data_IF_981650994234
#
_entry.id   IF_981650994234
#
_cell.length_a   1.000
_cell.length_b   1.000
_cell.length_c   1.000
_cell.angle_alpha   90.00
_cell.angle_beta   90.00
_cell.angle_gamma   90.00
#
_symmetry.space_group_name_H-M   'P 1'
#
loop_
_entity.id
_entity.type
_entity.pdbx_description
1 polymer ?
#
# COMPACT_ATOMS: atom_id res chain seq x y z
N UNK A 1 -29.49 -30.03 -81.72
CA UNK A 1 -30.37 -29.85 -80.48
C UNK A 1 -29.92 -30.43 -79.10
N UNK A 2 -28.52 -29.53 -77.81
CA UNK A 2 -28.73 -28.43 -77.37
C UNK A 2 -27.81 -27.93 -76.39
N UNK A 3 -27.87 -26.92 -76.81
CA UNK A 3 -27.34 -25.95 -75.40
C UNK A 3 -26.68 -26.35 -74.18
N UNK A 4 -25.57 -25.62 -74.13
CA UNK A 4 -25.41 -24.47 -73.50
C UNK A 4 -25.79 -25.05 -71.64
N UNK A 5 -24.83 -24.76 -70.24
CA UNK A 5 -24.64 -23.91 -70.12
C UNK A 5 -23.18 -23.22 -69.35
N UNK A 6 -22.37 -22.67 -69.35
CA UNK A 6 -21.41 -22.02 -68.62
C UNK A 6 -21.85 -21.36 -67.32
N UNK A 7 -21.59 -22.25 -66.21
CA UNK A 7 -21.86 -21.73 -64.81
C UNK A 7 -21.02 -20.13 -64.24
N UNK A 8 -21.07 -19.24 -64.51
CA UNK A 8 -20.51 -18.40 -63.76
C UNK A 8 -20.43 -18.61 -61.87
N UNK A 9 -19.23 -19.14 -61.86
CA UNK A 9 -19.65 -19.23 -60.12
C UNK A 9 -18.85 -17.50 -59.66
N UNK A 10 -19.58 -16.30 -59.58
CA UNK A 10 -19.74 -15.25 -58.42
C UNK A 10 -18.87 -15.44 -57.23
N UNK A 11 -17.97 -14.96 -57.32
CA UNK A 11 -17.08 -15.05 -55.99
C UNK A 11 -17.45 -13.71 -55.11
N UNK A 12 -18.54 -13.92 -54.24
CA UNK A 12 -18.70 -12.99 -53.18
C UNK A 12 -17.63 -12.37 -52.30
N UNK A 13 -16.79 -11.21 -52.78
CA UNK A 13 -15.97 -11.29 -51.71
C UNK A 13 -16.12 -10.47 -50.17
N UNK A 14 -16.36 -10.95 -48.89
CA UNK A 14 -16.80 -11.34 -47.89
C UNK A 14 -16.27 -9.74 -47.45
N UNK A 15 -15.91 -8.64 -47.41
CA UNK A 15 -14.83 -7.94 -46.47
C UNK A 15 -15.37 -8.16 -45.30
N UNK A 16 -14.67 -8.63 -44.62
CA UNK A 16 -14.33 -8.78 -42.91
C UNK A 16 -13.80 -7.24 -42.19
N UNK A 17 -15.00 -6.74 -41.31
CA UNK A 17 -14.34 -5.54 -40.57
C UNK A 17 -13.63 -6.58 -39.60
N UNK A 18 -12.29 -5.68 -39.61
CA UNK A 18 -10.82 -6.00 -38.62
C UNK A 18 -11.43 -5.57 -37.46
N UNK A 19 -12.15 -6.75 -36.58
CA UNK A 19 -12.02 -6.23 -34.89
C UNK A 19 -10.63 -5.94 -34.28
N UNK A 20 -10.64 -4.80 -34.25
CA UNK A 20 -9.57 -4.38 -33.16
C UNK A 20 -9.60 -4.61 -31.81
N UNK A 21 -9.04 -5.38 -31.14
CA UNK A 21 -9.34 -5.83 -29.66
C UNK A 21 -8.45 -4.55 -29.01
N UNK A 22 -9.05 -3.53 -28.39
CA UNK A 22 -8.50 -2.53 -27.93
C UNK A 22 -9.52 -3.26 -26.33
N UNK A 23 -7.99 -3.91 -25.93
CA UNK A 23 -8.41 -4.77 -24.43
C UNK A 23 -7.80 -3.21 -23.36
N UNK A 24 -8.83 -2.56 -23.89
CA UNK A 24 -8.85 -1.43 -22.52
C UNK A 24 -9.63 -2.29 -21.28
N UNK A 25 -8.90 -1.86 -20.42
CA UNK A 25 -9.22 -2.51 -19.06
C UNK A 25 -10.26 -1.56 -18.93
N UNK A 26 -11.17 -2.43 -18.60
CA UNK A 26 -12.72 -1.83 -18.22
C UNK A 26 -12.68 -1.27 -16.31
N UNK A 27 -12.71 -0.34 -16.66
CA UNK A 27 -13.13 0.73 -15.34
C UNK A 27 -13.92 0.35 -14.90
N UNK A 28 -13.82 0.58 -13.43
CA UNK A 28 -14.81 -0.31 -12.80
C UNK A 28 -16.87 0.74 -13.05
N UNK A 29 -17.75 0.09 -13.49
CA UNK A 29 -19.13 0.53 -13.77
C UNK A 29 -19.18 1.45 -12.06
N UNK A 30 -19.64 3.26 -12.36
CA UNK A 30 -20.00 3.58 -11.48
C UNK A 30 -21.04 2.85 -10.72
N UNK A 31 -20.00 3.13 -9.04
CA UNK A 31 -21.11 2.51 -7.97
C UNK A 31 -19.99 1.19 -7.60
N UNK A 32 -18.64 0.76 -7.80
CA UNK A 32 -17.60 -0.02 -6.85
C UNK A 32 -17.10 0.61 -5.54
N UNK A 33 -17.70 0.64 -4.73
CA UNK A 33 -17.54 1.37 -3.48
C UNK A 33 -16.49 0.68 -2.86
N UNK A 34 -15.32 1.23 -2.88
CA UNK A 34 -13.81 0.34 -1.94
C UNK A 34 -14.33 1.20 -0.83
N UNK A 35 -13.05 0.26 -0.29
CA UNK A 35 -12.84 1.12 1.28
C UNK A 35 -11.81 1.93 1.53
N UNK A 36 -11.14 2.43 2.35
CA UNK A 36 -10.22 3.04 2.81
C UNK A 36 -8.86 2.33 1.86
N UNK A 37 -8.09 2.69 1.32
CA UNK A 37 -6.72 2.22 1.47
C UNK A 37 -6.08 1.77 2.58
N UNK A 38 -5.63 0.74 2.58
CA UNK A 38 -5.33 0.17 3.80
C UNK A 38 -3.79 0.33 4.20
N UNK A 39 -3.03 0.63 5.39
CA UNK A 39 -1.31 0.42 5.13
C UNK A 39 -1.04 -0.85 4.66
N UNK A 40 0.16 -0.60 4.38
CA UNK A 40 1.31 -2.06 3.40
C UNK A 40 1.38 -3.22 4.89
N UNK A 41 1.45 -2.86 5.79
CA UNK A 41 1.96 -3.36 6.99
C UNK A 41 0.43 -4.62 7.54
N UNK A 42 -0.17 -3.29 7.57
CA UNK A 42 -1.99 -3.72 8.22
C UNK A 42 -2.30 -4.78 7.25
N UNK A 43 -2.15 -4.79 5.83
CA UNK A 43 -2.81 -5.62 4.91
C UNK A 43 -2.02 -6.64 4.81
N UNK A 44 -0.83 -6.83 5.31
CA UNK A 44 0.47 -7.96 5.04
C UNK A 44 0.01 -8.94 5.92
N UNK A 45 -0.15 -8.07 7.31
CA UNK A 45 -0.26 -9.18 8.61
C UNK A 45 -2.30 -9.84 8.29
N UNK A 46 -3.31 -8.87 7.47
CA UNK A 46 -4.67 -9.51 7.60
C UNK A 46 -4.28 -10.87 6.36
N UNK A 47 -3.92 -10.57 5.45
CA UNK A 47 -3.27 -11.01 4.67
C UNK A 47 -2.73 -12.66 5.06
N UNK A 48 -1.43 -12.41 5.58
CA UNK A 48 -0.70 -13.79 6.31
C UNK A 48 -1.47 -14.30 7.38
N UNK A 49 -2.31 -13.93 8.23
CA UNK A 49 -3.45 -14.42 9.00
C UNK A 49 -4.39 -15.27 8.38
N UNK A 50 -4.60 -14.78 7.08
CA UNK A 50 -5.80 -15.44 6.58
C UNK A 50 -5.51 -16.75 5.60
N UNK A 51 -4.17 -16.35 5.38
CA UNK A 51 -3.64 -17.73 4.61
C UNK A 51 -3.35 -18.71 5.96
N UNK A 52 -2.04 -18.47 7.31
CA UNK A 52 -2.20 -19.16 8.16
C UNK A 52 -3.04 -20.41 9.09
N UNK A 53 -4.69 -19.63 8.33
CA UNK A 53 -6.04 -20.29 9.14
C UNK A 53 -6.13 -21.49 7.77
N UNK A 54 -5.64 -21.33 6.55
CA UNK A 54 -5.80 -22.40 6.15
C UNK A 54 -4.47 -23.31 6.00
N UNK A 55 -3.67 -23.36 6.34
CA UNK A 55 -2.59 -24.18 6.26
C UNK A 55 -2.32 -25.56 7.14
N UNK A 56 -1.77 -26.49 6.90
CA UNK A 56 -2.08 -27.97 7.60
C UNK A 56 -0.84 -27.28 9.25
N UNK A 57 -0.03 -26.88 8.98
CA UNK A 57 0.90 -25.84 10.35
C UNK A 57 1.13 -24.46 10.19
N UNK A 58 -0.03 -23.95 10.72
CA UNK A 58 0.11 -22.48 10.64
C UNK A 58 1.34 -21.85 10.96
N UNK A 59 1.84 -22.59 12.21
CA UNK A 59 3.19 -21.93 12.73
C UNK A 59 4.23 -22.06 11.67
N UNK A 60 4.68 -22.81 10.79
CA UNK A 60 5.82 -23.13 10.67
C UNK A 60 5.69 -22.04 8.79
N UNK A 61 4.78 -21.33 8.53
CA UNK A 61 4.40 -20.60 6.95
C UNK A 61 5.26 -19.39 7.32
N UNK A 62 6.03 -19.59 6.19
CA UNK A 62 7.16 -18.34 5.48
C UNK A 62 6.34 -17.58 4.39
N UNK A 63 6.25 -16.87 4.58
CA UNK A 63 6.12 -15.72 3.39
C UNK A 63 7.19 -14.88 2.76
N UNK A 64 6.72 -14.98 1.23
CA UNK A 64 7.50 -14.50 0.52
C UNK A 64 6.40 -13.07 -0.59
N UNK A 65 6.77 -11.93 -0.50
CA UNK A 65 6.50 -10.85 -0.62
C UNK A 65 6.99 -10.15 -1.80
N UNK A 66 6.70 -11.13 -3.57
CA UNK A 66 7.40 -10.16 -4.25
C UNK A 66 6.77 -8.41 -4.71
N UNK A 67 5.79 -8.64 -4.53
CA UNK A 67 4.80 -7.65 -5.15
C UNK A 67 4.00 -7.15 -3.50
N UNK A 68 3.56 -5.62 -4.01
CA UNK A 68 2.60 -4.91 -3.25
C UNK A 68 1.11 -5.28 -3.55
N UNK A 69 0.03 -4.37 -3.19
CA UNK A 69 -1.09 -4.74 -3.43
C UNK A 69 -1.95 -3.70 -4.31
N UNK A 70 -3.14 -4.02 -5.32
CA UNK A 70 -3.44 -3.16 -6.14
C UNK A 70 -5.24 -3.47 -5.94
N UNK A 71 -5.51 -1.86 -6.32
CA UNK A 71 -6.93 -1.62 -6.41
C UNK A 71 -7.63 -1.82 -7.33
N UNK A 72 -8.36 -2.91 -7.33
CA UNK A 72 -9.32 -4.07 -8.94
C UNK A 72 -10.28 -4.84 -8.09
N UNK A 73 -11.10 -4.99 -9.08
CA UNK A 73 -12.38 -5.98 -9.03
C UNK A 73 -11.33 -7.38 -9.20
N UNK A 74 -11.47 -8.43 -8.40
CA UNK A 74 -11.39 -9.86 -8.78
C UNK A 74 -12.61 -10.71 -8.81
N UNK A 75 -12.29 -11.35 -9.59
CA UNK A 75 -13.61 -12.21 -10.30
C UNK A 75 -12.74 -13.91 -9.98
N UNK A 76 -13.31 -14.03 -8.66
CA UNK A 76 -12.75 -15.70 -8.51
C UNK A 76 -13.53 -16.75 -9.36
N UNK A 77 -13.14 -17.90 -9.24
CA UNK A 77 -13.52 -19.17 -10.29
C UNK A 77 -15.20 -19.17 -10.37
N UNK A 78 -15.94 -19.04 -11.24
CA UNK A 78 -17.15 -19.67 -10.81
C UNK A 78 -18.24 -18.67 -9.56
N UNK A 79 -17.30 -17.17 -9.07
CA UNK A 79 -18.37 -16.31 -8.27
C UNK A 79 -18.44 -14.77 -8.97
N UNK A 80 -19.35 -14.40 -8.23
CA UNK A 80 -19.44 -12.87 -8.59
C UNK A 80 -18.40 -11.80 -8.42
N UNK A 81 -18.08 -10.83 -9.02
CA UNK A 81 -16.45 -9.96 -8.75
C UNK A 81 -17.13 -9.62 -7.77
N UNK A 82 -15.71 -9.21 -7.13
CA UNK A 82 -15.65 -9.00 -6.02
C UNK A 82 -14.42 -8.11 -5.80
N UNK A 83 -14.74 -6.84 -5.40
CA UNK A 83 -14.08 -5.64 -5.28
C UNK A 83 -13.14 -5.29 -3.88
N UNK A 84 -11.88 -4.66 -3.99
CA UNK A 84 -11.12 -4.62 -2.85
C UNK A 84 -9.82 -4.23 -3.39
N UNK A 85 -8.47 -4.51 -2.59
CA UNK A 85 -7.38 -4.43 -2.50
C UNK A 85 -7.06 -5.71 -2.62
N UNK A 86 -6.20 -6.53 -3.88
CA UNK A 86 -6.09 -7.36 -4.51
C UNK A 86 -4.45 -7.62 -4.46
N UNK A 87 -3.98 -8.94 -3.79
CA UNK A 87 -2.21 -9.39 -3.97
C UNK A 87 -2.00 -10.12 -4.48
N UNK A 88 -0.96 -10.54 -4.52
CA UNK A 88 0.02 -11.93 -4.92
C UNK A 88 1.12 -12.20 -4.16
N UNK A 89 0.91 -13.42 -3.49
CA UNK A 89 2.73 -13.41 -2.75
C UNK A 89 2.69 -15.09 -3.27
N UNK A 90 4.29 -15.82 -2.16
CA UNK A 90 4.09 -17.13 -2.22
C UNK A 90 4.19 -17.41 -0.83
N UNK A 91 3.64 -18.57 -0.38
CA UNK A 91 3.69 -19.20 0.67
C UNK A 91 4.35 -20.54 1.37
N UNK A 92 5.24 -21.06 1.59
CA UNK A 92 5.55 -22.63 1.85
C UNK A 92 5.07 -23.02 3.36
N UNK A 93 5.00 -24.58 4.00
CA UNK A 93 4.28 -24.67 5.10
C UNK A 93 4.96 -25.97 5.06
N UNK A 94 4.92 -26.61 6.76
CA UNK A 94 4.76 -27.95 6.64
C UNK A 94 3.41 -28.71 6.72
N UNK A 95 3.63 -30.01 5.97
CA UNK A 95 2.64 -30.58 5.98
C UNK A 95 2.80 -31.90 7.11
N UNK A 96 1.85 -33.00 7.33
CA UNK A 96 1.52 -33.85 8.58
C UNK A 96 2.75 -34.59 8.85
N UNK A 97 3.66 -34.68 7.71
CA UNK A 97 4.74 -35.17 8.05
C UNK A 97 6.14 -34.31 8.70
N UNK A 98 5.46 -33.16 8.48
CA UNK A 98 6.20 -32.21 8.96
C UNK A 98 7.69 -31.62 8.23
N UNK A 99 7.40 -32.07 6.96
CA UNK A 99 8.14 -31.49 5.48
C UNK A 99 7.74 -30.63 5.14
N UNK A 100 8.36 -29.88 4.65
CA UNK A 100 8.01 -28.57 3.89
C UNK A 100 7.55 -29.02 2.13
N UNK A 101 6.41 -28.34 1.60
CA UNK A 101 5.41 -28.85 0.66
C UNK A 101 5.77 -28.13 -0.79
N UNK A 102 6.99 -27.05 -0.14
CA UNK A 102 7.31 -26.20 -1.74
C UNK A 102 6.41 -24.91 -1.63
N UNK A 103 7.12 -23.99 -2.50
CA UNK A 103 6.33 -22.58 -2.55
C UNK A 103 4.61 -22.23 -3.27
N UNK A 104 4.10 -22.09 -2.43
CA UNK A 104 2.50 -22.31 -3.49
C UNK A 104 2.56 -20.84 -3.65
N UNK A 105 2.01 -20.18 -4.48
CA UNK A 105 1.45 -19.30 -4.87
C UNK A 105 0.05 -19.16 -3.74
N UNK A 106 -0.60 -17.73 -3.86
CA UNK A 106 -1.79 -17.40 -3.06
C UNK A 106 -2.32 -16.19 -3.52
N UNK A 107 -3.60 -15.76 -2.99
CA UNK A 107 -4.14 -14.43 -3.44
C UNK A 107 -4.66 -13.96 -2.30
N UNK A 108 -4.85 -12.56 -1.89
CA UNK A 108 -6.07 -11.89 -0.88
C UNK A 108 -6.68 -10.97 -1.66
N UNK A 109 -8.00 -10.79 -1.46
CA UNK A 109 -8.44 -9.96 -1.44
C UNK A 109 -9.06 -9.24 -0.01
N UNK A 110 -8.75 -8.19 0.01
CA UNK A 110 -9.37 -7.05 1.23
C UNK A 110 -9.93 -6.07 1.17
N UNK A 111 -10.96 -5.30 2.18
CA UNK A 111 -11.56 -4.88 2.16
C UNK A 111 -12.27 -3.88 3.01
N UNK A 112 -11.91 -2.65 3.65
CA UNK A 112 -12.70 -2.46 4.67
C UNK A 112 -12.06 -3.19 6.10
N UNK A 113 -10.17 -3.47 5.63
CA UNK A 113 -9.62 -4.27 6.88
C UNK A 113 -10.32 -5.69 6.77
N UNK A 114 -11.26 -6.23 5.96
CA UNK A 114 -12.30 -7.58 6.03
C UNK A 114 -11.56 -8.38 4.60
N UNK A 115 -11.02 -9.48 5.49
CA UNK A 115 -10.24 -10.24 4.16
C UNK A 115 -11.89 -11.04 3.17
N UNK A 116 -12.11 -10.49 2.10
CA UNK A 116 -13.09 -10.83 1.46
C UNK A 116 -12.83 -12.25 0.37
N UNK A 117 -11.55 -12.42 0.20
CA UNK A 117 -11.22 -13.89 -0.76
C UNK A 117 -9.96 -13.71 -0.27
N UNK A 118 -9.55 -15.27 -0.16
CA UNK A 118 -7.76 -15.73 -0.49
C UNK A 118 -8.18 -17.14 -0.74
N UNK A 119 -6.89 -17.70 -1.47
CA UNK A 119 -6.99 -18.69 -2.33
C UNK A 119 -5.08 -19.21 -2.17
N UNK A 120 -4.93 -20.44 -2.15
CA UNK A 120 -3.73 -20.55 -2.13
C UNK A 120 -3.74 -21.98 -3.54
N UNK A 121 -2.96 -21.52 -4.01
CA UNK A 121 -2.84 -22.28 -5.29
C UNK A 121 -1.69 -23.66 -4.99
N UNK A 122 -1.04 -24.09 -5.88
CA UNK A 122 -0.33 -25.44 -5.73
C UNK A 122 0.90 -25.60 -5.96
N UNK A 123 1.81 -25.90 -5.32
CA UNK A 123 3.10 -25.87 -5.33
C UNK A 123 3.99 -26.37 -6.86
N UNK A 124 3.07 -26.76 -7.33
CA UNK A 124 3.61 -27.10 -9.37
C UNK A 124 3.70 -26.40 -9.77
N UNK A 125 2.84 -25.11 -9.51
CA UNK A 125 2.75 -23.80 -10.40
C UNK A 125 2.19 -24.20 -11.57
N UNK A 126 1.44 -25.11 -11.65
CA UNK A 126 0.22 -25.19 -12.98
C UNK A 126 -1.37 -24.85 -12.85
N UNK A 127 -1.60 -24.16 -11.98
CA UNK A 127 -2.84 -23.88 -11.53
C UNK A 127 -3.65 -22.73 -11.96
N UNK A 128 -4.41 -22.59 -12.70
CA UNK A 128 -5.07 -21.20 -12.49
C UNK A 128 -5.14 -20.23 -11.49
N UNK A 129 -4.56 -19.98 -10.45
CA UNK A 129 -4.45 -19.29 -9.48
C UNK A 129 -3.15 -18.08 -9.50
N UNK A 130 -1.84 -19.69 -9.78
CA UNK A 130 -0.58 -19.07 -10.18
C UNK A 130 -0.48 -18.62 -11.57
N UNK A 131 -1.25 -18.82 -12.70
CA UNK A 131 -1.59 -18.02 -13.63
C UNK A 131 -1.92 -17.01 -13.80
N UNK A 132 -2.83 -16.78 -13.15
CA UNK A 132 -3.88 -15.36 -12.98
C UNK A 132 -2.91 -14.18 -12.66
N UNK A 133 -2.08 -14.37 -11.27
CA UNK A 133 -1.23 -13.35 -10.49
C UNK A 133 0.17 -13.50 -11.07
N UNK A 134 0.72 -14.47 -11.81
CA UNK A 134 1.78 -13.98 -12.99
C UNK A 134 1.53 -13.04 -13.92
N UNK A 135 0.10 -12.96 -14.47
CA UNK A 135 -0.81 -12.31 -15.11
C UNK A 135 -1.28 -10.52 -14.61
N UNK A 136 -1.34 -10.58 -13.13
CA UNK A 136 -1.83 -9.75 -12.31
C UNK A 136 -1.42 -8.46 -12.70
N UNK A 137 -0.15 -8.27 -13.53
CA UNK A 137 0.40 -6.70 -13.49
C UNK A 137 0.58 -6.52 -11.99
N UNK A 138 0.85 -7.24 -11.03
CA UNK A 138 1.15 -6.31 -9.30
C UNK A 138 2.23 -4.76 -9.60
N UNK A 139 1.59 -4.08 -8.95
CA UNK A 139 3.29 -3.29 -8.40
C UNK A 139 4.05 -4.20 -7.90
N UNK A 140 5.69 -3.39 -7.55
CA UNK A 140 6.20 -3.63 -6.79
C UNK A 140 5.74 -3.77 -5.26
N UNK A 141 6.60 -4.39 -4.58
CA UNK A 141 6.41 -3.96 -3.11
C UNK A 141 6.63 -2.63 -2.98
N UNK A 142 5.55 -1.71 -1.86
CA UNK A 142 5.83 -0.64 -1.67
C UNK A 142 7.34 -0.37 -1.05
N UNK A 143 8.20 0.77 -1.00
CA UNK A 143 9.45 0.57 -0.38
C UNK A 143 9.22 0.81 0.76
N UNK A 144 9.28 -0.32 1.81
CA UNK A 144 9.08 0.22 3.21
C UNK A 144 9.77 1.48 3.84
N UNK A 145 10.63 2.37 2.91
CA UNK A 145 10.79 3.60 3.07
C UNK A 145 9.95 5.12 2.51
N UNK A 146 8.61 4.20 2.02
CA UNK A 146 7.81 5.37 1.08
C UNK A 146 6.50 5.31 1.63
N UNK A 147 5.97 4.35 2.12
CA UNK A 147 4.54 4.08 2.90
C UNK A 147 4.57 4.89 4.19
N UNK A 148 5.71 5.41 4.97
CA UNK A 148 5.50 6.42 6.11
C UNK A 148 5.09 8.04 5.48
N UNK A 149 4.82 7.88 4.24
CA UNK A 149 3.89 9.07 4.27
C UNK A 149 3.07 9.31 5.00
N UNK A 150 3.03 9.57 6.22
CA UNK A 150 1.97 9.88 6.97
C UNK A 150 1.46 11.56 6.60
N UNK A 151 0.53 11.61 6.67
CA UNK A 151 -0.01 13.41 6.19
C UNK A 151 0.78 13.91 7.05
N UNK A 152 1.73 15.20 6.32
CA UNK A 152 2.44 16.36 7.52
C UNK A 152 1.25 16.73 8.55
N UNK A 153 1.36 16.06 10.20
CA UNK A 153 1.18 16.22 10.77
C UNK A 153 1.04 17.82 11.58
N UNK A 154 0.85 18.75 11.42
CA UNK A 154 0.94 20.12 11.72
C UNK A 154 1.19 20.02 13.63
N UNK A 155 2.54 20.14 13.95
CA UNK A 155 2.45 20.07 15.76
C UNK A 155 2.40 21.39 15.70
N UNK A 156 2.36 21.60 17.29
CA UNK A 156 2.24 22.58 18.25
C UNK A 156 3.18 23.01 18.53
N UNK A 157 4.62 22.87 17.74
CA UNK A 157 5.79 23.47 17.51
C UNK A 157 5.76 24.49 15.98
N UNK A 158 4.84 24.56 14.75
CA UNK A 158 4.90 24.99 13.99
C UNK A 158 5.82 24.67 12.99
N UNK A 159 6.04 22.97 12.82
CA UNK A 159 6.63 22.21 11.73
C UNK A 159 5.80 20.83 11.43
N UNK A 160 5.79 20.68 10.34
CA UNK A 160 5.80 18.96 10.22
C UNK A 160 6.88 18.28 9.75
N UNK A 161 6.89 17.11 9.85
CA UNK A 161 7.44 16.09 9.54
C UNK A 161 7.16 14.75 8.74
N UNK A 162 8.32 14.06 8.44
CA UNK A 162 7.60 12.92 7.42
C UNK A 162 8.70 12.02 7.97
N UNK A 163 8.28 10.64 8.49
CA UNK A 163 9.40 9.62 8.86
C UNK A 163 10.40 9.05 8.16
N UNK A 164 11.37 9.07 8.25
CA UNK A 164 12.38 8.78 7.33
C UNK A 164 13.16 7.37 8.42
N UNK A 165 14.11 6.92 7.34
CA UNK A 165 14.60 5.49 7.62
C UNK A 165 15.43 5.93 9.46
N UNK A 166 16.24 7.05 9.25
CA UNK A 166 17.46 7.79 10.20
C UNK A 166 16.63 8.74 11.35
N UNK A 167 15.07 8.70 11.19
CA UNK A 167 14.58 9.71 11.97
C UNK A 167 13.43 10.92 11.23
N UNK A 168 12.95 11.87 11.90
CA UNK A 168 12.06 12.21 11.15
C UNK A 168 12.57 13.56 10.37
N UNK A 169 11.91 13.98 9.02
CA UNK A 169 12.53 14.63 8.09
C UNK A 169 11.57 16.16 8.08
N UNK A 170 12.25 16.89 8.40
CA UNK A 170 11.53 18.28 8.65
C UNK A 170 11.13 19.08 7.19
N UNK A 171 9.27 18.65 6.87
CA UNK A 171 9.22 18.68 5.65
C UNK A 171 8.39 20.40 5.71
N UNK A 172 8.59 21.03 6.58
CA UNK A 172 8.06 22.60 6.15
C UNK A 172 7.84 22.85 7.44
N UNK A 173 8.42 24.24 7.47
CA UNK A 173 8.37 25.32 9.05
C UNK A 173 7.73 26.62 8.93
N UNK A 174 7.52 26.83 9.77
CA UNK A 174 6.80 28.18 9.97
C UNK A 174 7.63 29.32 10.36
N UNK A 175 8.03 30.86 9.97
CA UNK A 175 9.03 31.49 10.19
C UNK A 175 9.37 31.80 11.33
N UNK A 176 8.57 31.23 12.36
CA UNK A 176 9.41 31.93 13.91
C UNK A 176 9.87 30.49 14.13
N UNK A 177 10.13 29.40 13.46
CA UNK A 177 10.92 27.94 13.54
C UNK A 177 12.01 28.63 12.74
N UNK A 178 11.84 28.85 11.42
CA UNK A 178 13.50 29.62 10.77
C UNK A 178 14.36 30.60 11.37
N UNK A 179 13.46 31.29 12.08
CA UNK A 179 14.23 32.27 13.33
C UNK A 179 15.10 31.12 14.55
N UNK A 180 14.24 30.03 14.75
CA UNK A 180 15.16 29.56 16.03
C UNK A 180 16.39 28.78 15.33
N UNK A 181 16.59 28.71 14.12
CA UNK A 181 17.80 27.91 13.41
C UNK A 181 16.67 26.56 12.63
N UNK A 182 15.63 26.36 12.61
CA UNK A 182 15.13 25.31 11.96
C UNK A 182 15.00 25.50 10.45
N UNK A 183 15.46 24.69 9.71
CA UNK A 183 14.93 24.25 8.41
C UNK A 183 14.20 23.24 7.86
N UNK A 184 13.74 23.79 6.88
CA UNK A 184 13.38 22.11 5.65
C UNK A 184 14.56 21.41 5.17
N UNK A 185 14.02 20.25 5.10
CA UNK A 185 15.82 19.32 5.22
C UNK A 185 16.27 18.65 6.04
N UNK A 186 15.81 19.34 7.04
CA UNK A 186 16.57 18.95 8.49
C UNK A 186 15.97 17.39 8.78
N UNK A 187 16.52 16.48 9.07
CA UNK A 187 16.57 15.00 10.00
C UNK A 187 16.42 15.15 11.39
N UNK A 188 16.07 15.07 11.87
CA UNK A 188 15.65 14.82 13.57
C UNK A 188 16.29 13.83 13.68
N UNK A 189 17.10 13.46 14.49
CA UNK A 189 17.88 11.72 15.23
C UNK A 189 16.95 11.71 16.75
N UNK A 190 16.36 13.04 17.33
CA UNK A 190 15.65 12.73 18.65
C UNK A 190 15.12 13.88 19.00
N UNK A 191 14.35 13.65 19.89
CA UNK A 191 12.98 15.06 20.04
C UNK A 191 13.11 14.47 22.08
N UNK A 192 13.53 15.70 22.51
CA UNK A 192 13.66 15.94 24.07
C UNK A 192 14.32 14.32 24.56
N UNK A 193 15.72 13.59 23.97
CA UNK A 193 16.62 12.70 24.44
C UNK A 193 15.67 11.43 24.07
N UNK A 194 14.79 11.71 23.17
CA UNK A 194 14.15 10.42 22.79
C UNK A 194 14.66 9.92 21.33
N UNK A 195 14.84 8.69 20.95
CA UNK A 195 15.90 8.42 20.08
C UNK A 195 14.77 8.04 18.51
N UNK A 196 14.28 8.97 17.66
CA UNK A 196 13.57 8.49 16.47
C UNK A 196 13.71 7.48 15.45
N UNK A 197 14.88 7.00 15.51
CA UNK A 197 15.29 5.89 14.45
C UNK A 197 14.62 5.05 15.05
N UNK A 198 13.96 4.43 13.56
CA UNK A 198 13.20 3.18 14.02
C UNK A 198 12.55 3.22 14.63
N UNK A 199 11.72 4.16 14.79
CA UNK A 199 10.40 4.38 15.50
C UNK A 199 9.13 4.61 13.97
N UNK A 200 8.21 4.36 14.41
CA UNK A 200 6.98 4.75 13.10
C UNK A 200 6.35 6.04 13.37
N UNK A 201 5.82 6.46 11.99
CA UNK A 201 5.33 7.57 12.18
C UNK A 201 4.27 7.85 13.10
N UNK A 202 3.59 6.68 13.06
CA UNK A 202 2.51 7.25 14.08
C UNK A 202 2.80 7.25 15.67
N UNK A 203 4.18 6.70 16.16
CA UNK A 203 4.72 6.88 17.46
C UNK A 203 5.21 8.04 17.44
N UNK A 204 5.98 8.39 16.59
CA UNK A 204 6.76 9.66 16.65
C UNK A 204 5.67 11.18 16.24
N UNK A 205 4.83 10.75 15.60
CA UNK A 205 3.71 12.14 15.51
C UNK A 205 3.11 12.18 17.19
N UNK A 206 2.88 11.31 17.72
CA UNK A 206 2.32 11.10 18.96
C UNK A 206 3.19 11.40 19.98
N UNK A 207 4.67 11.12 19.95
CA UNK A 207 6.06 11.89 20.64
C UNK A 207 5.80 13.40 20.80
N UNK A 208 6.03 13.73 19.56
CA UNK A 208 5.69 15.16 19.20
C UNK A 208 4.60 15.97 19.12
N UNK A 209 3.52 15.32 18.74
CA UNK A 209 2.25 15.97 19.35
C UNK A 209 1.63 16.15 20.61
N UNK A 210 2.30 15.44 21.47
CA UNK A 210 1.98 14.90 23.09
C UNK A 210 2.96 16.27 23.37
N UNK A 211 4.03 16.77 22.97
CA UNK A 211 4.60 17.93 23.66
C UNK A 211 4.19 18.95 23.61
N UNK A 212 3.77 19.76 25.14
CA UNK A 212 3.16 20.97 25.22
C UNK A 212 4.11 22.35 26.04
N UNK A 213 5.56 21.79 26.22
CA UNK A 213 6.37 22.31 26.65
C UNK A 213 7.79 22.84 25.70
N UNK A 214 8.97 23.29 25.99
CA UNK A 214 10.06 23.72 25.44
C UNK A 214 10.60 22.28 24.70
N UNK A 215 10.79 22.28 23.46
CA UNK A 215 11.73 20.75 23.07
C UNK A 215 12.94 21.01 22.62
N UNK A 216 13.49 20.16 23.06
CA UNK A 216 14.93 20.26 21.90
C UNK A 216 14.89 18.88 21.09
N UNK A 217 15.43 19.35 19.97
CA UNK A 217 16.08 18.47 18.94
C UNK A 217 16.92 18.58 18.39
N UNK A 218 17.99 17.07 18.28
CA UNK A 218 19.31 16.90 17.97
C UNK A 218 18.69 16.13 16.13
N UNK A 219 19.67 16.82 15.44
CA UNK A 219 20.29 16.97 14.22
C UNK A 219 20.98 15.25 14.07
N UNK A 220 20.85 14.57 12.58
CA UNK A 220 21.98 14.12 11.85
C UNK A 220 22.59 15.14 11.69
N UNK A 221 24.22 15.29 12.75
CA UNK A 221 25.44 16.16 12.52
C UNK A 221 25.47 16.81 13.91
N UNK A 222 25.01 16.40 14.89
CA UNK A 222 25.55 16.57 16.50
C UNK A 222 24.88 18.41 16.63
N UNK A 223 24.35 18.62 16.39
CA UNK A 223 23.56 20.18 16.82
C UNK A 223 22.62 19.71 16.73
N UNK A 224 21.84 20.75 17.84
CA UNK A 224 20.28 20.63 18.76
C UNK A 224 20.48 22.32 18.72
N UNK A 225 18.92 22.27 19.17
CA UNK A 225 17.96 23.08 18.34
C UNK A 225 16.82 23.36 19.78
N UNK A 226 16.84 24.04 20.65
CA UNK A 226 15.75 24.49 21.53
C UNK A 226 14.87 25.26 20.86
N UNK A 227 13.77 24.47 20.91
CA UNK A 227 12.51 25.19 20.72
C UNK A 227 11.39 25.20 21.09
N UNK A 228 10.74 26.61 20.96
CA UNK A 228 9.28 26.95 22.12
C UNK A 228 7.63 26.71 21.22
N UNK A 229 6.68 25.91 22.21
CA UNK A 229 5.61 25.72 21.24
C UNK A 229 5.30 27.18 21.03
N UNK A 230 4.64 26.84 19.51
CA UNK A 230 4.51 28.16 18.67
C UNK A 230 3.00 28.59 19.53
N UNK A 231 3.14 29.61 20.19
CA UNK A 231 2.52 29.83 21.12
C UNK A 231 0.45 29.98 20.91
N UNK A 232 0.24 29.31 22.06
CA UNK A 232 -1.63 29.45 22.04
C UNK A 232 -1.49 31.04 21.77
N UNK A 233 -1.64 31.77 20.77
CA UNK A 233 -2.20 33.06 20.60
C UNK A 233 -3.56 33.18 21.45
N UNK A 234 -3.45 33.16 22.92
CA UNK A 234 -4.34 33.71 23.41
C UNK A 234 -4.79 35.32 23.53
N UNK A 235 -6.09 35.45 22.72
CA UNK A 235 -6.39 36.72 22.02
C UNK A 235 -6.89 37.55 23.60
N UNK A 236 -5.92 38.59 23.29
CA UNK A 236 -5.34 39.32 24.20
C UNK A 236 -7.29 40.16 24.28
N UNK A 237 -8.46 40.37 24.96
CA UNK A 237 -9.74 40.95 24.80
C UNK A 237 -9.22 41.98 25.49
N UNK A 238 -8.90 42.94 24.30
CA UNK A 238 -9.02 44.14 24.65
C UNK A 238 -10.21 44.74 24.44
N UNK A 239 -10.97 44.56 26.03
CA UNK A 239 -12.14 45.58 26.50
C UNK A 239 -12.01 47.16 25.78
N UNK A 240 -12.98 47.34 25.14
CA UNK A 240 -13.09 48.69 24.99
C UNK A 240 -13.43 49.10 25.84
N UNK A 241 -13.19 50.41 26.10
CA UNK A 241 -13.71 51.31 27.11
C UNK A 241 -14.84 52.15 26.73
#
# INVERSE_FOLDING_TARGET
MLHARLLCLTIAAATLPALSPTAQAAEPSVGASYGPEPDWERFRELAETAVRNRLIDPDSAKFDWPHGFVKRGYTPFWSKRIYGYTTCALVNSKNRMGGYTGSAMFTVVIDNDQVLYTEIGSPKGTDLMTSACLKAGLPPLPDVATTIASAPSKNNYGFTVTAVPDGAYIASVTPACEKAGLHSGMVITSFNGIGLKGLTAAVMSQIIGAATGPATLQFAGGTSVRIEPAATVTPRLEYAQ
#
